data_IF_904725344952
#
_entry.id   IF_904725344952
#
_cell.length_a   1.000
_cell.length_b   1.000
_cell.length_c   1.000
_cell.angle_alpha   90.00
_cell.angle_beta   90.00
_cell.angle_gamma   90.00
#
_symmetry.space_group_name_H-M   'P 1'
#
loop_
_entity.id
_entity.type
_entity.pdbx_description
1 polymer ?
#
# COMPACT_ATOMS: atom_id res chain seq x y z
N UNK A 1 -0.57 28.08 9.41
CA UNK A 1 -0.84 27.60 7.95
C UNK A 1 0.22 26.25 7.82
N UNK A 2 -0.13 25.87 6.76
CA UNK A 2 0.84 24.28 7.34
C UNK A 2 0.64 23.25 7.96
N UNK A 3 0.44 21.60 7.71
CA UNK A 3 0.76 21.27 6.07
C UNK A 3 -0.39 20.12 6.55
N UNK A 4 -2.01 20.08 5.74
CA UNK A 4 -2.69 19.17 5.45
C UNK A 4 -2.68 18.08 3.96
N UNK A 5 -1.09 18.22 3.89
CA UNK A 5 -0.42 17.48 2.87
C UNK A 5 0.47 16.41 2.85
N UNK A 6 0.42 15.75 4.02
CA UNK A 6 1.30 14.79 4.17
C UNK A 6 0.78 13.52 3.28
N UNK A 7 1.27 13.12 1.68
CA UNK A 7 1.34 12.50 1.03
C UNK A 7 2.59 11.77 0.66
N UNK A 8 2.61 10.26 1.10
CA UNK A 8 3.76 9.33 0.87
C UNK A 8 3.68 8.93 0.01
N UNK A 9 4.65 8.66 -1.38
CA UNK A 9 4.41 7.56 -2.26
C UNK A 9 5.63 6.38 -1.72
N UNK A 10 4.94 5.63 -1.84
CA UNK A 10 5.64 3.77 -1.34
C UNK A 10 6.15 3.19 -2.35
N UNK A 11 6.64 2.54 -2.93
CA UNK A 11 7.19 1.56 -3.86
C UNK A 11 6.86 0.61 -3.33
N UNK A 12 6.08 -0.20 -4.36
CA UNK A 12 6.12 -1.69 -4.53
C UNK A 12 7.33 -2.37 -4.25
N UNK A 13 7.66 -3.04 -3.70
CA UNK A 13 8.75 -4.30 -4.32
C UNK A 13 8.03 -5.01 -5.72
N UNK A 14 9.03 -5.40 -6.80
CA UNK A 14 9.10 -6.73 -7.32
C UNK A 14 8.61 -7.92 -6.91
N UNK A 15 7.61 -8.55 -7.83
CA UNK A 15 7.22 -9.79 -7.51
C UNK A 15 5.63 -9.54 -5.90
N UNK A 16 5.89 -8.42 -5.53
CA UNK A 16 5.05 -8.77 -4.47
C UNK A 16 3.31 -8.03 -5.55
N UNK A 17 2.55 -9.11 -4.50
CA UNK A 17 1.25 -8.78 -5.67
C UNK A 17 0.20 -8.02 -4.84
N UNK A 18 -0.54 -7.24 -5.38
CA UNK A 18 -1.73 -5.89 -4.93
C UNK A 18 -2.42 -6.79 -3.77
N UNK A 19 -2.80 -8.53 -4.60
CA UNK A 19 -3.63 -8.56 -4.13
C UNK A 19 -2.95 -9.44 -2.41
N UNK A 20 -1.68 -9.40 -1.88
CA UNK A 20 -1.00 -9.81 -0.99
C UNK A 20 -1.21 -8.67 0.00
N UNK A 21 -0.71 -7.43 -0.66
CA UNK A 21 -0.71 -6.43 0.67
C UNK A 21 -2.30 -6.17 1.12
N UNK A 22 -3.02 -5.96 -0.16
CA UNK A 22 -4.54 -5.78 0.63
C UNK A 22 -4.72 -6.88 1.87
N UNK A 23 -4.84 -8.65 1.83
CA UNK A 23 -4.83 -9.06 2.49
C UNK A 23 -4.10 -9.15 3.48
N UNK A 24 -2.93 -8.66 3.81
CA UNK A 24 -1.78 -8.53 4.56
C UNK A 24 -2.12 -7.66 5.82
N UNK A 25 -2.69 -6.10 5.02
CA UNK A 25 -3.49 -5.00 5.70
C UNK A 25 -4.67 -5.38 6.43
N UNK A 26 -5.60 -5.80 5.85
CA UNK A 26 -6.67 -6.05 6.16
C UNK A 26 -6.80 -6.75 7.23
N UNK A 27 -6.03 -8.31 7.56
CA UNK A 27 -5.74 -8.82 8.91
C UNK A 27 -5.15 -8.13 9.45
N UNK A 28 -3.74 -7.49 9.27
CA UNK A 28 -3.00 -7.05 10.87
C UNK A 28 -3.41 -5.79 11.07
N UNK A 29 -3.97 -4.95 9.93
CA UNK A 29 -4.41 -3.68 10.89
C UNK A 29 -6.04 -3.14 10.31
N UNK A 30 -6.85 -3.94 9.60
CA UNK A 30 -8.17 -3.96 9.96
C UNK A 30 -8.89 -3.23 8.51
N UNK A 31 -7.92 -2.72 7.41
CA UNK A 31 -8.28 -2.45 6.22
C UNK A 31 -9.05 -3.56 5.32
N UNK A 32 -9.78 -1.95 4.91
CA UNK A 32 -11.26 -2.16 4.16
C UNK A 32 -10.63 -1.61 2.60
N UNK A 33 -11.04 -2.59 2.18
CA UNK A 33 -10.24 -1.77 0.67
C UNK A 33 -11.86 -1.70 -0.64
N UNK A 34 -11.98 -0.80 -1.24
CA UNK A 34 -12.49 -0.73 -2.29
C UNK A 34 -12.40 -0.59 -3.53
N UNK A 35 -12.90 -0.98 -4.62
CA UNK A 35 -12.40 -1.13 -6.03
C UNK A 35 -12.97 0.00 -6.55
N UNK A 36 -12.35 1.26 -7.13
CA UNK A 36 -12.62 2.45 -7.33
C UNK A 36 -12.64 2.50 -9.22
N UNK A 37 -11.71 1.83 -9.51
CA UNK A 37 -12.18 1.31 -10.90
C UNK A 37 -11.14 -0.05 -11.17
N UNK A 38 -11.18 -1.24 -12.15
CA UNK A 38 -10.06 -1.90 -12.81
C UNK A 38 -9.67 -1.93 -14.30
N UNK A 39 -10.10 -0.43 -14.80
CA UNK A 39 -9.30 0.59 -16.02
C UNK A 39 -8.41 1.56 -15.27
N UNK A 40 -7.37 1.45 -16.13
CA UNK A 40 -6.45 2.87 -15.64
C UNK A 40 -7.15 3.82 -16.40
N UNK A 41 -7.36 4.87 -15.18
CA UNK A 41 -7.89 6.21 -15.13
C UNK A 41 -7.33 7.26 -14.58
N UNK A 42 -7.48 8.63 -14.83
CA UNK A 42 -6.67 9.56 -13.89
C UNK A 42 -7.78 9.91 -12.37
N UNK A 43 -6.79 9.75 -11.61
CA UNK A 43 -7.65 9.58 -10.20
C UNK A 43 -7.27 11.20 -9.29
N UNK A 44 -8.28 12.04 -8.73
CA UNK A 44 -8.06 13.36 -7.85
C UNK A 44 -7.73 12.67 -6.68
N UNK A 45 -7.18 12.72 -5.98
CA UNK A 45 -6.63 11.96 -4.76
C UNK A 45 -7.70 12.98 -3.55
N UNK A 46 -8.05 13.59 -3.73
CA UNK A 46 -9.21 14.31 -2.75
C UNK A 46 -8.52 14.68 -1.36
N UNK A 47 -9.39 15.40 -0.31
CA UNK A 47 -8.51 15.23 1.42
C UNK A 47 -8.02 14.41 1.87
N UNK A 48 -7.41 13.96 2.42
CA UNK A 48 -7.11 12.72 3.06
C UNK A 48 -8.37 12.89 4.44
N UNK A 49 -8.66 11.80 5.36
CA UNK A 49 -9.68 11.31 6.18
C UNK A 49 -8.38 12.07 7.19
N UNK A 50 -9.35 12.46 8.24
CA UNK A 50 -8.76 13.04 9.43
C UNK A 50 -8.78 11.39 10.51
N UNK A 51 -7.93 11.42 10.95
CA UNK A 51 -7.71 9.94 11.87
C UNK A 51 -6.03 10.33 12.20
N UNK A 52 -5.82 9.09 12.47
CA UNK A 52 -4.64 8.49 12.87
C UNK A 52 -3.76 7.33 11.94
N UNK A 53 -4.89 6.26 11.02
CA UNK A 53 -4.67 5.68 10.65
C UNK A 53 -4.67 6.23 8.88
N UNK A 54 -3.89 5.72 7.84
CA UNK A 54 -3.98 6.53 6.93
C UNK A 54 -4.45 6.02 6.00
N UNK A 55 -5.11 6.74 5.09
CA UNK A 55 -5.51 6.10 3.79
C UNK A 55 -4.38 5.56 2.95
N UNK A 56 -5.02 4.61 1.81
CA UNK A 56 -4.20 3.83 0.92
C UNK A 56 -4.89 3.82 -0.50
N UNK A 57 -4.08 4.21 -1.33
CA UNK A 57 -4.47 4.12 -2.72
C UNK A 57 -3.42 3.17 -3.49
N UNK A 58 -3.87 2.00 -3.30
CA UNK A 58 -2.82 1.02 -4.92
C UNK A 58 -3.10 1.36 -6.09
N UNK A 59 -2.22 1.78 -7.13
CA UNK A 59 -2.29 1.49 -8.40
C UNK A 59 -0.98 0.39 -8.65
N UNK A 60 -1.90 -0.05 -9.66
CA UNK A 60 -1.25 -1.34 -10.42
C UNK A 60 -0.13 -1.37 -10.74
N UNK A 61 0.82 -0.18 -11.48
CA UNK A 61 2.15 0.08 -11.49
C UNK A 61 2.93 1.06 -11.25
N UNK A 62 2.33 1.63 -10.49
CA UNK A 62 2.72 2.88 -9.89
C UNK A 62 2.76 2.86 -7.94
N UNK A 63 3.54 3.57 -7.33
CA UNK A 63 3.80 3.81 -5.95
C UNK A 63 2.33 3.55 -5.22
N UNK A 64 2.33 2.79 -4.37
CA UNK A 64 1.24 2.81 -3.10
C UNK A 64 0.82 4.79 -2.61
N UNK A 65 -0.01 4.82 -2.63
CA UNK A 65 0.12 6.39 -2.65
C UNK A 65 -0.31 5.97 -0.85
N UNK A 66 0.40 6.94 0.22
CA UNK A 66 0.19 6.65 1.78
C UNK A 66 -0.46 8.14 2.00
N UNK A 67 -2.00 8.46 2.56
CA UNK A 67 -2.58 9.86 2.55
C UNK A 67 -2.93 9.98 4.15
N UNK A 68 -2.50 11.19 4.78
CA UNK A 68 -3.10 10.84 5.69
C UNK A 68 -2.00 10.03 7.25
N UNK A 69 -2.66 10.78 8.42
CA UNK A 69 -2.06 9.48 9.53
C UNK A 69 -0.95 10.03 9.71
N UNK A 70 -0.27 9.16 11.06
CA UNK A 70 1.02 9.55 11.34
C UNK A 70 2.42 9.00 10.89
N UNK A 71 3.01 9.24 10.03
CA UNK A 71 4.51 9.19 9.62
C UNK A 71 4.84 7.93 10.20
N UNK A 72 4.77 7.45 11.15
CA UNK A 72 5.33 6.34 12.05
C UNK A 72 4.53 4.65 10.77
N UNK A 73 3.19 5.35 10.10
CA UNK A 73 2.71 4.24 9.31
C UNK A 73 3.21 4.00 7.83
N UNK A 74 4.43 5.35 7.54
CA UNK A 74 4.33 5.04 6.23
C UNK A 74 6.29 4.05 6.11
N UNK A 75 6.49 4.13 7.74
CA UNK A 75 7.63 3.13 7.69
C UNK A 75 7.08 1.43 8.45
N UNK A 76 6.09 1.49 8.67
CA UNK A 76 5.31 0.66 9.31
C UNK A 76 4.94 -0.08 7.83
N UNK A 77 4.14 0.55 6.68
CA UNK A 77 4.29 -0.04 5.36
C UNK A 77 5.01 -0.69 4.52
N UNK A 78 5.98 0.12 4.52
CA UNK A 78 7.56 -0.55 3.80
C UNK A 78 7.89 -2.03 4.57
N UNK A 79 8.16 -2.04 5.36
CA UNK A 79 8.45 -3.44 6.30
C UNK A 79 7.26 -4.32 6.25
N UNK A 80 6.36 -4.04 5.91
CA UNK A 80 5.07 -5.10 5.30
C UNK A 80 5.59 -5.62 3.94
N UNK A 81 5.92 -4.45 3.10
CA UNK A 81 6.13 -4.94 1.63
C UNK A 81 7.45 -5.62 1.60
N UNK A 82 8.41 -5.49 2.38
CA UNK A 82 9.62 -5.96 2.24
C UNK A 82 9.57 -7.55 2.74
N UNK A 83 8.57 -7.48 3.83
CA UNK A 83 8.38 -9.24 4.33
C UNK A 83 7.50 -9.73 2.90
N UNK A 84 6.68 -9.28 2.41
CA UNK A 84 5.89 -9.89 1.19
C UNK A 84 6.95 -10.16 0.09
N UNK A 85 7.74 -9.34 -0.20
CA UNK A 85 8.46 -9.85 -1.32
C UNK A 85 9.63 -10.61 -0.74
N UNK A 86 10.45 -11.06 0.66
CA UNK A 86 10.72 -11.88 1.45
C UNK A 86 10.12 -13.41 0.88
N UNK A 87 8.76 -13.34 0.70
CA UNK A 87 7.69 -14.37 0.70
C UNK A 87 7.52 -14.83 -0.75
N UNK A 88 7.35 -14.01 -1.51
CA UNK A 88 7.43 -14.19 -2.56
C UNK A 88 8.54 -15.01 -3.79
N UNK A 89 10.25 -14.09 -3.39
CA UNK A 89 10.92 -15.12 -3.57
C UNK A 89 11.22 -16.56 -2.95
N UNK A 90 10.80 -16.80 -1.63
CA UNK A 90 10.89 -17.60 -1.26
C UNK A 90 10.19 -18.94 -1.85
N UNK A 91 8.90 -18.84 -2.28
CA UNK A 91 7.77 -19.77 -3.38
C UNK A 91 8.45 -19.76 -4.76
N UNK A 92 9.45 -18.92 -5.31
CA UNK A 92 9.71 -19.20 -6.39
C UNK A 92 10.93 -19.94 -6.62
N UNK A 93 11.67 -19.73 -5.30
CA UNK A 93 12.98 -21.02 -5.21
C UNK A 93 12.10 -22.54 -5.11
N UNK A 94 11.14 -22.25 -4.18
CA UNK A 94 10.73 -23.98 -4.15
C UNK A 94 9.77 -24.44 -5.44
N UNK A 95 9.69 -23.49 -6.71
CA UNK A 95 9.21 -23.98 -8.04
C UNK A 95 9.98 -24.54 -8.83
N UNK A 96 11.11 -24.54 -9.02
CA UNK A 96 12.19 -24.70 -9.85
C UNK A 96 12.88 -26.38 -9.21
N UNK A 97 11.69 -27.13 -8.77
CA UNK A 97 12.27 -28.67 -8.99
C UNK A 97 11.54 -29.20 -9.16
#
# INVERSE_FOLDING_TARGET
>A
MQSHEQRSGVEIPQGVKTSDIMRSLSIGHGYIWTVLTRKPILIAYGAPAIGNMPELLLTGNKPMIVAGGDAIYVDRIRNILEMLQRQSHRVQFTKED
#
